data_IF_373542066863
#
_entry.id   IF_373542066863
#
_cell.length_a   1.000
_cell.length_b   1.000
_cell.length_c   1.000
_cell.angle_alpha   90.00
_cell.angle_beta   90.00
_cell.angle_gamma   90.00
#
_symmetry.space_group_name_H-M   'P 1'
#
loop_
_entity.id
_entity.type
_entity.pdbx_description
1 polymer ?
#
# COMPACT_ATOMS: atom_id res chain seq x y z
N UNK A 1 -1.12 -12.84 -1.22
CA UNK A 1 -1.14 -12.35 0.27
C UNK A 1 0.27 -12.45 1.19
N UNK A 2 1.13 -13.04 0.55
CA UNK A 2 2.34 -13.18 1.56
C UNK A 2 3.15 -11.75 1.55
N UNK A 3 3.99 -11.68 0.57
CA UNK A 3 4.44 -10.10 0.58
C UNK A 3 4.45 -9.10 1.67
N UNK A 4 3.37 -8.46 2.06
CA UNK A 4 3.03 -7.50 3.11
C UNK A 4 3.98 -7.87 3.92
N UNK A 5 3.75 -9.35 4.40
CA UNK A 5 4.10 -10.08 5.81
C UNK A 5 5.25 -9.92 5.97
N UNK A 6 6.11 -9.97 5.07
CA UNK A 6 7.38 -9.94 4.24
C UNK A 6 8.30 -9.04 4.64
N UNK A 7 7.53 -8.38 3.68
CA UNK A 7 8.53 -6.52 4.08
C UNK A 7 8.13 -6.12 4.97
N UNK A 8 7.19 -6.28 5.69
CA UNK A 8 7.17 -5.84 7.17
C UNK A 8 8.01 -6.64 8.22
N UNK A 9 8.14 -7.71 7.79
CA UNK A 9 9.58 -8.47 8.64
C UNK A 9 10.74 -7.91 8.83
N UNK A 10 10.95 -7.64 7.37
CA UNK A 10 12.19 -7.34 6.99
C UNK A 10 12.66 -5.94 7.32
N UNK A 11 11.55 -5.16 7.42
CA UNK A 11 11.67 -3.80 8.02
C UNK A 11 11.63 -3.92 9.84
N UNK A 12 11.04 -4.23 9.92
CA UNK A 12 11.14 -4.59 11.51
C UNK A 12 12.60 -5.02 12.01
N UNK A 13 12.96 -6.13 11.87
CA UNK A 13 14.56 -6.56 11.66
C UNK A 13 15.45 -5.47 11.58
N UNK A 14 15.37 -4.78 10.50
CA UNK A 14 16.61 -4.04 9.92
C UNK A 14 16.43 -2.74 10.83
N UNK A 15 15.01 -2.24 11.62
CA UNK A 15 14.89 -1.16 12.64
C UNK A 15 15.30 -1.60 13.67
N UNK A 16 15.14 -2.96 14.29
CA UNK A 16 15.39 -3.25 15.46
C UNK A 16 16.91 -3.74 15.75
N UNK A 17 17.61 -4.01 14.33
CA UNK A 17 19.38 -4.08 14.34
C UNK A 17 19.50 -2.42 14.57
N UNK A 18 19.22 -1.31 14.09
CA UNK A 18 19.50 -0.08 14.31
C UNK A 18 19.48 0.29 15.71
N UNK A 19 18.39 -0.30 16.38
CA UNK A 19 18.17 0.29 17.74
C UNK A 19 19.23 -0.48 18.63
N UNK A 20 18.97 -1.53 18.41
CA UNK A 20 20.36 -2.80 19.10
C UNK A 20 21.97 -1.66 18.86
N UNK A 21 22.43 -1.52 17.98
CA UNK A 21 23.61 -1.02 17.36
C UNK A 21 23.45 0.22 18.20
N UNK A 22 23.08 1.45 18.39
CA UNK A 22 22.95 2.22 18.77
C UNK A 22 22.83 2.69 20.48
N UNK A 23 22.48 1.14 21.25
CA UNK A 23 22.47 0.97 22.26
C UNK A 23 21.64 2.04 23.22
N UNK A 24 20.70 2.37 22.38
CA UNK A 24 19.52 3.34 22.67
C UNK A 24 18.60 2.61 23.65
N UNK A 25 18.23 3.11 24.50
CA UNK A 25 16.87 2.23 24.95
C UNK A 25 16.86 0.99 25.49
N UNK A 26 18.11 0.21 25.89
CA UNK A 26 18.01 -1.03 25.62
C UNK A 26 17.05 -1.88 26.55
N UNK A 27 16.78 -2.10 27.43
CA UNK A 27 15.53 -2.13 28.37
C UNK A 27 14.31 -2.48 27.24
N UNK A 28 13.60 -1.41 26.33
CA UNK A 28 12.99 -1.21 25.37
C UNK A 28 13.49 -2.04 24.30
N UNK A 29 14.70 -2.30 23.95
CA UNK A 29 15.33 -3.91 22.82
C UNK A 29 14.98 -4.83 23.74
N UNK A 30 15.22 -5.15 24.87
CA UNK A 30 15.00 -6.43 25.61
C UNK A 30 13.23 -6.70 25.45
N UNK A 31 12.57 -6.03 25.37
CA UNK A 31 11.05 -6.32 25.86
C UNK A 31 10.80 -6.29 24.01
N UNK A 32 11.37 -5.66 23.13
CA UNK A 32 11.01 -5.84 21.44
C UNK A 32 10.97 -7.30 20.83
N UNK A 33 12.26 -7.62 21.93
CA UNK A 33 13.14 -8.76 20.83
C UNK A 33 12.42 -10.08 21.06
N UNK A 34 10.95 -10.39 21.91
CA UNK A 34 9.89 -11.51 22.17
C UNK A 34 9.04 -11.55 21.23
N UNK A 35 8.40 -10.43 20.77
CA UNK A 35 7.72 -9.94 19.43
C UNK A 35 8.24 -10.37 18.21
N UNK A 36 9.48 -9.66 17.99
CA UNK A 36 10.00 -10.13 16.58
C UNK A 36 10.16 -11.76 16.85
N UNK A 37 11.30 -12.96 17.76
CA UNK A 37 10.95 -13.66 17.21
C UNK A 37 10.18 -14.36 17.31
N UNK A 38 8.43 -13.86 17.62
CA UNK A 38 7.40 -14.75 17.31
C UNK A 38 7.08 -14.08 16.18
N UNK A 39 6.85 -13.42 15.77
CA UNK A 39 7.04 -13.07 14.48
C UNK A 39 7.75 -13.51 13.05
N UNK A 40 8.95 -14.00 13.57
CA UNK A 40 9.87 -14.97 12.92
C UNK A 40 9.42 -16.31 12.90
N UNK A 41 8.81 -16.90 14.00
CA UNK A 41 8.20 -18.03 13.91
C UNK A 41 6.71 -18.08 13.24
N UNK A 42 6.20 -17.04 13.24
CA UNK A 42 4.43 -17.57 12.91
C UNK A 42 4.91 -17.27 11.11
N UNK A 43 5.70 -16.23 10.76
CA UNK A 43 6.09 -16.35 9.03
C UNK A 43 6.39 -17.25 8.58
N UNK A 44 8.00 -18.57 9.67
CA UNK A 44 8.82 -19.06 8.88
C UNK A 44 7.44 -20.62 8.67
N UNK A 45 6.56 -20.46 9.83
CA UNK A 45 5.17 -21.85 10.22
C UNK A 45 4.65 -21.56 8.42
N UNK A 46 4.21 -20.56 8.05
CA UNK A 46 3.35 -20.60 7.02
C UNK A 46 3.91 -20.65 5.63
N UNK A 47 5.92 -20.70 5.65
CA UNK A 47 6.37 -21.64 4.64
C UNK A 47 6.09 -23.11 4.60
N UNK A 48 5.55 -23.79 5.78
CA UNK A 48 5.18 -25.26 5.18
C UNK A 48 4.43 -25.35 3.54
N UNK A 49 4.42 -26.91 3.20
CA UNK A 49 4.34 -26.81 1.85
C UNK A 49 2.70 -27.08 1.87
N UNK A 50 1.87 -27.19 3.40
CA UNK A 50 0.47 -27.38 3.11
C UNK A 50 -0.15 -25.73 3.94
N UNK A 51 0.94 -24.64 4.19
CA UNK A 51 0.10 -23.58 4.33
C UNK A 51 0.48 -22.10 3.70
N UNK A 52 1.74 -22.40 2.83
CA UNK A 52 1.12 -21.57 1.32
C UNK A 52 1.03 -21.60 0.24
N UNK A 53 0.71 -23.60 0.27
CA UNK A 53 -0.06 -23.57 -1.06
C UNK A 53 -1.28 -23.79 -0.82
N UNK A 54 -2.13 -23.63 0.55
CA UNK A 54 -3.38 -23.80 0.91
C UNK A 54 -4.44 -25.03 0.65
N UNK A 55 -3.06 -26.12 0.41
CA UNK A 55 -3.52 -27.57 1.13
C UNK A 55 -3.88 -28.02 2.39
N UNK A 56 -3.58 -27.67 3.33
CA UNK A 56 -4.17 -27.54 4.52
C UNK A 56 -5.83 -27.93 4.70
N UNK A 57 -6.25 -28.38 5.92
CA UNK A 57 -7.89 -27.82 6.12
C UNK A 57 -8.10 -26.75 7.00
N UNK A 58 -9.91 -26.68 6.07
CA UNK A 58 -10.37 -25.03 6.48
C UNK A 58 -9.85 -24.78 7.53
N UNK A 59 -9.96 -25.24 8.71
CA UNK A 59 -9.73 -24.56 10.47
C UNK A 59 -7.76 -24.53 10.17
N UNK A 60 -7.05 -25.14 9.85
CA UNK A 60 -5.82 -25.10 9.80
C UNK A 60 -4.96 -23.87 9.17
N UNK A 61 -6.32 -23.56 7.95
CA UNK A 61 -5.73 -22.60 6.61
C UNK A 61 -6.26 -20.72 7.69
N UNK A 62 -7.13 -20.98 8.89
CA UNK A 62 -7.84 -20.00 9.67
C UNK A 62 -6.87 -19.90 10.91
N UNK A 63 -6.08 -21.48 11.46
CA UNK A 63 -4.59 -20.76 12.26
C UNK A 63 -3.29 -19.83 11.81
N UNK A 64 -3.45 -20.74 10.94
CA UNK A 64 -2.14 -19.28 9.69
C UNK A 64 -2.64 -18.69 9.52
N UNK A 65 -3.96 -17.59 9.23
CA UNK A 65 -4.11 -16.82 8.79
C UNK A 65 -4.23 -15.60 10.04
N UNK A 66 -4.41 -16.03 11.23
CA UNK A 66 -4.61 -15.77 13.16
C UNK A 66 -3.19 -15.83 13.04
N UNK A 67 -2.31 -16.39 12.93
CA UNK A 67 -0.48 -16.09 13.24
C UNK A 67 0.14 -15.33 12.41
N UNK A 68 0.03 -15.73 11.17
CA UNK A 68 0.06 -14.39 10.37
C UNK A 68 -0.40 -12.95 10.87
N UNK A 69 -1.58 -12.57 11.24
CA UNK A 69 -2.15 -11.68 11.65
C UNK A 69 -1.40 -11.11 12.70
N UNK A 70 -1.42 -11.60 13.82
CA UNK A 70 -0.12 -11.38 14.82
C UNK A 70 1.16 -11.44 14.55
N UNK A 71 1.78 -11.85 13.50
CA UNK A 71 3.25 -11.50 13.04
C UNK A 71 3.14 -9.95 13.06
N UNK A 72 2.05 -9.67 11.92
CA UNK A 72 1.91 -8.38 11.62
C UNK A 72 1.82 -7.21 12.41
N UNK A 73 1.16 -7.50 13.53
CA UNK A 73 1.11 -6.67 14.80
C UNK A 73 2.01 -6.26 15.21
N UNK A 74 2.95 -7.42 15.16
CA UNK A 74 4.19 -7.67 16.10
C UNK A 74 5.29 -6.65 15.61
N UNK A 75 5.38 -6.84 13.92
CA UNK A 75 6.56 -6.41 13.29
C UNK A 75 6.23 -4.58 13.30
N UNK A 76 4.69 -4.45 13.32
CA UNK A 76 4.29 -3.08 13.30
C UNK A 76 4.08 -2.21 14.74
N UNK A 77 4.49 -3.15 15.89
CA UNK A 77 4.89 -2.49 17.22
C UNK A 77 5.89 -2.24 16.99
N UNK A 78 7.24 -2.99 16.72
CA UNK A 78 8.49 -3.24 16.89
C UNK A 78 8.87 -1.61 15.62
N UNK A 79 8.17 -1.72 14.43
CA UNK A 79 8.60 -0.66 13.53
C UNK A 79 8.20 1.03 14.52
N UNK A 80 7.08 1.06 15.19
CA UNK A 80 6.55 1.93 15.52
C UNK A 80 7.74 2.77 16.57
N UNK A 81 8.24 1.59 16.98
CA UNK A 81 8.70 1.86 18.56
C UNK A 81 10.06 2.20 18.51
N UNK A 82 10.81 1.45 17.39
CA UNK A 82 12.24 1.54 17.09
C UNK A 82 12.15 2.96 16.43
N UNK A 83 11.19 3.80 15.97
CA UNK A 83 11.46 4.63 14.81
C UNK A 83 11.27 5.63 15.78
N UNK A 84 10.33 5.46 16.76
CA UNK A 84 9.87 6.36 17.43
C UNK A 84 11.16 7.14 17.99
N UNK A 85 12.05 6.09 18.86
CA UNK A 85 13.24 6.08 19.46
C UNK A 85 14.59 6.36 18.74
N UNK A 86 14.73 5.90 17.53
CA UNK A 86 15.50 6.25 16.52
C UNK A 86 15.48 7.82 16.24
N UNK A 87 14.29 8.15 15.99
CA UNK A 87 14.02 9.76 15.66
C UNK A 87 14.27 10.33 16.75
N UNK A 88 13.27 10.25 17.78
CA UNK A 88 12.98 10.78 19.15
C UNK A 88 14.51 11.26 19.70
N UNK A 89 14.23 12.35 19.83
CA UNK A 89 16.01 12.62 20.48
C UNK A 89 16.07 12.87 22.15
N UNK A 90 16.24 11.31 22.17
CA UNK A 90 16.58 11.36 24.17
C UNK A 90 18.48 11.92 24.02
N UNK A 91 18.39 12.71 24.91
CA UNK A 91 20.15 13.41 25.26
C UNK A 91 20.95 12.00 25.60
N UNK A 92 21.23 12.16 24.52
CA UNK A 92 22.68 10.62 24.26
C UNK A 92 23.45 11.36 24.16
N UNK A 93 24.36 11.31 24.76
CA UNK A 93 26.27 11.46 24.95
C UNK A 93 26.73 11.82 23.84
N UNK A 94 27.14 12.62 23.53
CA UNK A 94 27.72 13.36 21.93
C UNK A 94 28.84 12.14 21.39
N UNK A 95 29.38 10.88 22.24
CA UNK A 95 30.45 10.54 22.13
C UNK A 95 30.12 8.81 21.30
N UNK A 96 28.55 9.06 20.49
CA UNK A 96 28.77 7.76 19.67
C UNK A 96 28.41 8.56 18.12
N UNK A 97 29.29 7.84 17.36
CA UNK A 97 29.49 7.88 15.83
C UNK A 97 28.39 7.76 14.92
N UNK A 98 27.24 6.87 15.17
CA UNK A 98 25.62 6.66 14.60
C UNK A 98 25.13 8.11 14.74
N UNK A 99 25.08 8.82 15.51
CA UNK A 99 24.27 9.94 15.30
C UNK A 99 24.17 10.86 14.52
N UNK A 100 25.53 10.79 13.45
CA UNK A 100 25.39 11.73 12.15
C UNK A 100 24.58 10.86 11.06
N UNK A 101 23.86 9.73 11.38
CA UNK A 101 23.12 8.96 10.41
C UNK A 101 21.83 8.76 11.10
N UNK A 102 21.83 9.43 11.76
CA UNK A 102 20.26 9.48 12.48
C UNK A 102 19.54 10.79 12.93
N UNK A 103 20.36 11.65 13.03
CA UNK A 103 20.30 13.24 13.29
C UNK A 103 19.05 13.97 12.49
N UNK A 104 17.84 13.76 12.61
CA UNK A 104 16.68 14.55 12.53
C UNK A 104 16.18 14.67 14.23
N UNK A 105 16.32 15.97 14.48
CA UNK A 105 15.71 16.64 15.59
C UNK A 105 13.96 16.51 15.50
N UNK A 106 13.33 15.66 16.53
CA UNK A 106 12.34 15.08 16.20
C UNK A 106 11.70 15.12 17.54
N UNK A 107 10.63 15.95 17.80
CA UNK A 107 9.22 15.60 18.56
C UNK A 107 8.43 15.27 17.65
N UNK A 108 8.08 13.66 18.39
CA UNK A 108 7.13 12.58 17.35
C UNK A 108 5.43 13.21 18.11
N UNK A 109 4.62 14.11 17.39
CA UNK A 109 3.39 14.36 17.77
C UNK A 109 2.62 13.55 17.12
N UNK A 110 3.30 11.97 16.32
CA UNK A 110 2.19 11.19 15.35
C UNK A 110 3.09 10.15 14.49
N UNK A 111 3.07 9.25 14.91
CA UNK A 111 4.07 8.00 13.97
C UNK A 111 2.86 6.87 13.76
N UNK A 112 2.00 6.71 12.60
CA UNK A 112 1.11 5.97 11.69
C UNK A 112 1.97 5.18 10.61
N UNK A 113 2.85 4.57 11.06
CA UNK A 113 3.24 3.32 10.19
C UNK A 113 2.52 3.46 8.98
N UNK A 114 2.64 3.70 7.72
CA UNK A 114 1.86 2.98 6.50
C UNK A 114 2.31 1.76 6.33
N UNK A 115 2.80 0.98 7.16
CA UNK A 115 2.81 -0.60 6.70
C UNK A 115 0.76 -0.84 6.59
N UNK A 116 1.08 -1.59 5.36
CA UNK A 116 -0.19 -2.21 4.39
C UNK A 116 -0.66 -2.47 6.17
N UNK A 117 -1.53 -1.98 6.63
CA UNK A 117 -2.15 -2.05 7.41
C UNK A 117 -3.77 -2.97 7.07
N UNK A 118 -4.24 -4.27 7.02
CA UNK A 118 -5.25 -4.32 6.49
C UNK A 118 -6.52 -4.09 7.80
N UNK A 119 -6.04 -3.73 8.70
CA UNK A 119 -6.67 -3.75 9.79
C UNK A 119 -6.97 -2.13 10.19
N UNK A 120 -7.25 -1.00 8.85
CA UNK A 120 -7.98 -0.14 9.10
C UNK A 120 -9.45 -0.65 9.13
N UNK A 121 -10.34 -0.84 10.44
CA UNK A 121 -11.46 -1.10 11.03
C UNK A 121 -12.80 -0.62 10.41
N UNK A 122 -12.39 0.66 9.20
CA UNK A 122 -12.77 1.17 8.26
C UNK A 122 -13.03 0.09 6.92
N UNK A 123 -13.23 -1.44 6.84
CA UNK A 123 -13.94 -2.41 5.87
C UNK A 123 -15.48 -1.96 5.92
N UNK A 124 -15.91 -1.85 5.20
CA UNK A 124 -16.99 -1.37 4.69
C UNK A 124 -17.85 -2.63 4.43
N UNK A 125 -17.48 -4.04 3.83
CA UNK A 125 -17.05 -4.93 3.51
C UNK A 125 -15.67 -5.92 3.45
N UNK A 126 -15.91 -7.08 3.56
CA UNK A 126 -14.98 -8.40 2.98
C UNK A 126 -14.14 -8.49 1.49
N UNK A 127 -15.03 -7.80 0.92
CA UNK A 127 -15.07 -7.67 -0.48
C UNK A 127 -13.88 -5.51 -0.84
N UNK A 128 -14.13 -4.86 -0.19
CA UNK A 128 -13.47 -3.78 0.25
C UNK A 128 -12.21 -3.54 0.44
N UNK A 129 -11.30 -3.01 -0.55
CA UNK A 129 -9.99 -2.81 -0.06
C UNK A 129 -10.06 -1.86 1.35
N UNK A 130 -9.05 -2.19 2.14
CA UNK A 130 -9.02 -1.43 3.39
C UNK A 130 -8.59 0.25 2.86
N UNK A 131 -9.65 0.80 3.53
CA UNK A 131 -9.96 2.17 3.72
C UNK A 131 -8.53 2.92 4.08
N UNK A 132 -7.65 3.40 3.56
CA UNK A 132 -6.41 3.72 4.32
C UNK A 132 -6.55 4.99 5.41
N UNK A 133 -6.26 5.48 6.66
CA UNK A 133 -6.66 6.08 7.42
C UNK A 133 -6.45 7.58 7.24
N UNK A 134 -8.05 7.97 6.75
CA UNK A 134 -7.63 9.82 6.69
C UNK A 134 -6.31 10.50 7.36
N UNK A 135 -5.48 11.11 7.05
CA UNK A 135 -4.61 11.91 7.38
C UNK A 135 -4.85 13.59 7.95
N UNK A 136 -5.40 13.65 8.81
CA UNK A 136 -5.17 15.14 8.92
C UNK A 136 -3.98 16.29 8.68
N UNK A 137 -4.84 17.58 8.14
CA UNK A 137 -3.46 18.37 8.19
C UNK A 137 -3.00 18.96 9.26
N UNK A 138 -1.81 19.31 9.39
CA UNK A 138 -0.40 19.33 10.44
C UNK A 138 0.00 18.11 11.17
N UNK A 139 0.05 17.08 10.40
CA UNK A 139 0.34 15.83 10.89
C UNK A 139 1.64 15.97 9.99
N UNK A 140 2.72 14.92 10.78
CA UNK A 140 3.89 14.34 9.62
C UNK A 140 3.81 12.48 9.44
N UNK A 141 4.76 12.80 8.04
CA UNK A 141 4.17 11.55 7.39
C UNK A 141 5.56 10.99 7.74
N UNK A 142 6.47 9.94 8.28
CA UNK A 142 8.12 9.34 8.14
C UNK A 142 7.63 8.59 7.33
N UNK A 143 8.74 8.57 5.80
CA UNK A 143 8.84 6.94 5.22
C UNK A 143 10.46 6.53 5.19
N UNK A 144 10.23 5.19 5.59
CA UNK A 144 11.41 4.01 5.87
C UNK A 144 11.30 3.11 4.40
N UNK A 145 12.90 3.37 4.14
CA UNK A 145 13.47 3.09 2.88
C UNK A 145 14.20 1.76 3.39
N UNK A 146 13.69 0.21 3.55
CA UNK A 146 14.48 -1.31 3.64
C UNK A 146 15.38 -1.69 2.95
N UNK A 147 15.89 -0.97 1.41
CA UNK A 147 16.44 -1.03 0.48
C UNK A 147 17.72 -0.31 0.76
N UNK A 148 19.12 -0.93 0.01
CA UNK A 148 20.30 -0.86 0.49
C UNK A 148 20.88 0.44 -0.79
N UNK A 149 19.68 1.17 -1.14
CA UNK A 149 19.47 2.06 -2.49
C UNK A 149 18.78 2.93 -2.23
N UNK A 150 18.99 4.23 -2.60
CA UNK A 150 18.00 5.78 -2.47
C UNK A 150 16.46 5.04 -3.66
N UNK A 151 15.60 5.41 -2.98
CA UNK A 151 14.36 4.93 -3.64
C UNK A 151 13.37 6.13 -4.03
N UNK A 152 13.31 6.35 -5.44
CA UNK A 152 11.97 7.73 -5.48
C UNK A 152 10.92 6.56 -6.13
N UNK A 153 9.55 7.07 -5.29
CA UNK A 153 8.27 5.82 -5.72
C UNK A 153 7.38 7.21 -5.38
N UNK A 154 6.28 7.03 -5.77
CA UNK A 154 4.80 7.51 -6.16
C UNK A 154 4.11 7.01 -4.52
N UNK A 155 3.67 7.72 -3.72
CA UNK A 155 3.48 7.57 -2.32
C UNK A 155 2.24 8.30 -2.42
N UNK A 156 0.63 7.12 -2.14
CA UNK A 156 -0.40 7.79 -2.12
C UNK A 156 -1.24 7.76 -0.69
N UNK A 157 -2.05 8.17 -0.07
CA UNK A 157 -2.30 8.77 0.48
C UNK A 157 -3.68 9.59 1.18
N UNK A 158 -4.74 9.31 2.46
CA UNK A 158 -5.61 9.56 2.28
C UNK A 158 -5.70 10.96 2.76
N UNK A 159 -6.58 11.56 2.71
CA UNK A 159 -6.37 13.63 3.33
C UNK A 159 -7.90 14.03 3.23
N UNK A 160 -8.52 14.88 4.51
CA UNK A 160 -9.41 15.43 4.82
C UNK A 160 -9.45 16.69 3.64
N UNK A 161 -8.90 17.39 3.36
CA UNK A 161 -9.03 18.85 2.19
C UNK A 161 -8.45 18.94 0.75
N UNK A 162 -9.13 19.10 0.22
CA UNK A 162 -8.62 19.41 -1.10
C UNK A 162 -7.54 20.78 -1.46
N UNK A 163 -7.35 21.11 -0.17
CA UNK A 163 -5.98 22.11 -0.25
C UNK A 163 -4.76 21.96 0.90
N UNK A 164 -4.89 20.38 1.31
CA UNK A 164 -3.82 19.49 1.54
C UNK A 164 -2.61 19.65 0.94
N UNK A 165 -1.36 20.49 0.99
CA UNK A 165 -0.21 20.04 0.50
C UNK A 165 0.68 19.17 1.14
N UNK A 166 1.72 18.28 0.53
CA UNK A 166 2.89 18.24 1.48
C UNK A 166 4.40 18.44 1.18
N UNK A 167 5.11 18.77 2.05
CA UNK A 167 6.50 19.08 2.10
C UNK A 167 7.22 18.51 2.67
N UNK A 168 8.28 18.41 2.00
CA UNK A 168 9.92 17.90 2.91
C UNK A 168 9.91 18.48 3.45
N UNK A 169 10.53 17.95 4.96
CA UNK A 169 11.09 18.98 6.30
C UNK A 169 12.55 19.02 6.13
N UNK A 170 13.22 18.11 5.79
CA UNK A 170 14.43 18.80 6.07
C UNK A 170 15.08 19.94 4.73
N UNK A 171 14.23 20.04 3.56
CA UNK A 171 14.48 21.08 2.64
C UNK A 171 13.54 22.12 2.62
N UNK A 172 11.88 21.95 3.44
CA UNK A 172 11.42 23.08 3.14
C UNK A 172 10.41 23.11 1.44
N UNK A 173 10.94 21.57 0.75
CA UNK A 173 9.82 22.20 -0.40
C UNK A 173 9.39 21.34 -0.44
N UNK A 174 8.12 21.90 -1.69
CA UNK A 174 6.91 21.36 -2.30
C UNK A 174 7.35 20.03 -3.12
N UNK A 175 7.31 19.06 -3.06
CA UNK A 175 7.42 17.79 -3.97
C UNK A 175 6.33 17.63 -5.07
N UNK A 176 6.76 17.32 -6.28
CA UNK A 176 5.39 16.97 -6.95
C UNK A 176 4.95 16.28 -6.72
N UNK A 177 3.21 16.64 -6.75
CA UNK A 177 2.38 15.85 -5.73
C UNK A 177 0.65 15.86 -7.05
N UNK A 178 -0.07 15.35 -6.84
CA UNK A 178 -1.59 15.46 -7.48
C UNK A 178 -2.64 14.92 -6.33
N UNK A 179 -3.75 15.67 -6.03
CA UNK A 179 -4.67 14.91 -5.23
C UNK A 179 -5.63 14.89 -6.15
N UNK A 180 -6.45 13.53 -5.77
CA UNK A 180 -7.77 12.77 -6.48
C UNK A 180 -8.68 12.77 -5.80
N UNK A 181 -10.02 12.08 -6.12
CA UNK A 181 -11.16 11.59 -5.43
C UNK A 181 -10.55 10.55 -4.96
N UNK A 182 -11.19 9.86 -3.88
CA UNK A 182 -11.53 8.19 -3.57
C UNK A 182 -12.95 8.00 -4.00
N UNK A 183 -12.83 6.87 -4.78
CA UNK A 183 -13.79 6.21 -5.01
C UNK A 183 -14.28 4.56 -4.23
N UNK A 184 -15.58 4.53 -3.76
CA UNK A 184 -15.71 3.02 -3.31
C UNK A 184 -16.77 2.68 -4.84
N UNK A 185 -16.27 1.21 -4.80
CA UNK A 185 -16.93 0.49 -5.64
C UNK A 185 -17.89 -0.46 -5.02
N UNK A 186 -19.21 -0.13 -4.60
CA UNK A 186 -20.18 -0.92 -4.07
C UNK A 186 -21.29 -1.66 -4.63
N UNK A 187 -21.50 -2.65 -4.78
CA UNK A 187 -22.82 -3.35 -5.56
C UNK A 187 -22.46 -2.89 -7.40
N UNK A 188 -21.08 -2.96 -7.90
CA UNK A 188 -20.91 -2.43 -8.80
C UNK A 188 -21.46 -1.18 -9.53
N UNK A 189 -22.02 -0.04 -8.43
CA UNK A 189 -21.79 1.32 -8.26
C UNK A 189 -20.15 2.19 -7.43
N UNK A 190 -19.68 2.89 -9.10
CA UNK A 190 -18.83 4.19 -8.10
C UNK A 190 -19.32 5.01 -7.69
N UNK A 191 -19.07 5.03 -6.71
CA UNK A 191 -19.65 6.44 -5.74
C UNK A 191 -17.99 6.79 -5.39
N UNK A 192 -18.18 8.27 -4.99
CA UNK A 192 -17.18 9.15 -4.79
C UNK A 192 -17.07 9.15 -2.98
N UNK A 193 -16.20 9.20 -2.14
CA UNK A 193 -16.44 9.05 -0.64
C UNK A 193 -16.14 10.88 -0.02
N UNK A 194 -17.24 11.27 -0.03
CA UNK A 194 -17.09 12.68 0.59
C UNK A 194 -16.02 13.46 1.68
N UNK A 195 -15.56 14.40 1.06
CA UNK A 195 -14.44 14.63 2.42
C UNK A 195 -12.93 13.74 2.36
N UNK A 196 -13.38 13.00 1.80
CA UNK A 196 -11.58 12.05 1.57
C UNK A 196 -11.25 12.30 -0.03
N UNK A 197 -10.28 13.26 -0.17
CA UNK A 197 -9.45 12.72 -0.90
C UNK A 197 -7.87 11.92 -1.18
N UNK A 198 -7.18 11.85 -2.35
CA UNK A 198 -6.07 10.93 -2.66
C UNK A 198 -4.95 11.72 -2.55
N UNK A 199 -3.71 11.91 -1.94
CA UNK A 199 -3.09 12.92 -1.91
C UNK A 199 -1.43 11.89 -2.60
N UNK A 200 -1.49 12.16 -3.75
CA UNK A 200 -0.63 11.13 -3.90
C UNK A 200 1.09 12.04 -4.36
N UNK A 201 2.16 11.96 -3.65
CA UNK A 201 3.49 12.72 -4.27
C UNK A 201 4.80 11.30 -4.67
N UNK A 202 5.62 12.01 -5.30
CA UNK A 202 6.99 11.63 -5.57
C UNK A 202 7.76 12.09 -4.35
N UNK A 203 7.85 10.60 -3.87
CA UNK A 203 8.73 10.42 -2.42
C UNK A 203 10.56 10.18 -2.80
N UNK A 204 11.38 10.67 -2.58
CA UNK A 204 12.63 10.11 -2.45
C UNK A 204 12.94 10.08 -0.84
N UNK A 205 13.61 8.45 -0.39
CA UNK A 205 13.88 8.35 0.61
C UNK A 205 15.41 7.17 0.50
N UNK A 206 16.01 7.51 0.93
CA UNK A 206 17.43 7.68 0.82
C UNK A 206 17.74 5.93 1.41
N UNK A 207 18.99 4.86 1.22
CA UNK A 207 19.09 4.06 1.39
C UNK A 207 19.11 3.58 2.81
N UNK A 208 18.62 2.63 3.49
CA UNK A 208 18.30 2.08 4.82
C UNK A 208 17.86 3.20 5.56
N UNK A 209 17.11 4.25 5.17
CA UNK A 209 16.94 4.98 6.05
C UNK A 209 15.33 5.87 5.71
N UNK A 210 15.57 6.85 6.88
CA UNK A 210 14.05 7.96 6.81
C UNK A 210 14.22 9.31 6.16
N UNK A 211 12.76 9.10 5.29
CA UNK A 211 12.77 10.96 4.81
C UNK A 211 10.89 11.39 5.43
N UNK A 212 11.08 12.65 6.27
CA UNK A 212 9.69 13.42 6.61
C UNK A 212 9.31 14.23 5.91
N UNK A 213 7.90 14.27 5.81
CA UNK A 213 7.44 15.00 5.07
C UNK A 213 6.18 15.56 6.20
N UNK A 214 5.50 16.87 5.97
CA UNK A 214 4.81 17.38 6.73
C UNK A 214 3.58 18.16 5.44
N UNK A 215 2.17 17.64 6.35
CA UNK A 215 1.06 18.16 5.56
C UNK A 215 0.57 19.14 6.12
N UNK A 216 0.48 20.20 4.75
CA UNK A 216 -0.07 21.84 5.32
C UNK A 216 -1.29 21.77 4.07
N UNK A 217 -2.45 22.70 5.46
CA UNK A 217 -3.51 23.36 4.24
C UNK A 217 -2.65 24.96 3.78
N UNK A 218 -2.60 24.79 2.21
CA UNK A 218 -2.88 26.00 1.55
C UNK A 218 -3.42 26.76 0.89
N UNK A 219 -3.95 27.74 0.78
CA UNK A 219 -4.59 28.18 -0.21
C UNK A 219 -4.51 28.45 -1.84
N UNK A 220 -2.60 28.30 -1.84
CA UNK A 220 -2.69 27.77 -3.01
C UNK A 220 -3.19 26.42 -3.68
N UNK A 221 -3.27 26.77 -4.90
CA UNK A 221 -4.18 25.61 -5.65
C UNK A 221 -3.17 24.52 -5.88
N UNK A 222 -3.28 22.99 -5.18
CA UNK A 222 -2.39 21.73 -5.67
C UNK A 222 -3.26 21.30 -7.20
N UNK A 223 -2.55 20.41 -7.68
CA UNK A 223 -2.68 19.90 -8.68
C UNK A 223 -3.69 19.19 -8.41
N UNK A 224 -5.06 19.51 -9.11
CA UNK A 224 -6.11 18.48 -9.16
C UNK A 224 -6.07 17.00 -9.92
N UNK A 225 -6.33 16.17 -9.73
CA UNK A 225 -6.51 15.29 -10.94
C UNK A 225 -7.80 15.46 -11.90
N UNK A 226 -7.25 15.40 -13.21
CA UNK A 226 -8.62 15.34 -14.32
C UNK A 226 -9.22 13.98 -14.64
N UNK A 227 -10.84 13.95 -14.42
CA UNK A 227 -10.87 12.86 -14.33
C UNK A 227 -11.97 12.67 -15.73
N UNK A 228 -10.95 11.53 -16.31
CA UNK A 228 -11.75 11.23 -17.34
C UNK A 228 -12.96 10.13 -17.10
N UNK A 229 -14.35 10.70 -17.92
CA UNK A 229 -15.56 9.69 -17.60
C UNK A 229 -15.79 8.83 -19.00
N UNK A 230 -16.13 7.83 -19.13
CA UNK A 230 -17.36 7.41 -20.17
C UNK A 230 -18.81 7.72 -20.27
N UNK A 231 -18.95 7.94 -18.52
CA UNK A 231 -20.34 8.38 -18.91
C UNK A 231 -20.74 9.65 -18.12
N UNK A 232 -21.56 10.65 -18.70
CA UNK A 232 -22.21 11.63 -18.45
C UNK A 232 -22.44 12.23 -17.39
N UNK A 233 -21.94 11.69 -16.06
CA UNK A 233 -22.94 11.85 -15.07
C UNK A 233 -22.30 12.00 -13.78
N UNK A 234 -20.86 12.37 -13.45
CA UNK A 234 -20.12 12.48 -12.44
C UNK A 234 -19.99 13.58 -11.78
N UNK A 235 -21.10 14.46 -11.22
CA UNK A 235 -20.31 15.65 -10.60
C UNK A 235 -19.73 15.39 -9.73
N UNK A 236 -18.27 16.15 -9.52
CA UNK A 236 -16.83 15.72 -8.68
C UNK A 236 -16.75 17.18 -8.27
N UNK A 237 -16.78 17.35 -7.07
CA UNK A 237 -17.03 18.90 -7.00
C UNK A 237 -15.31 18.78 -6.17
N UNK A 238 -15.18 20.72 -7.26
CA UNK A 238 -13.37 20.63 -7.08
C UNK A 238 -12.97 19.68 -8.03
N UNK A 239 -13.18 19.17 -8.91
CA UNK A 239 -12.06 18.09 -9.94
C UNK A 239 -13.00 18.57 -11.49
N UNK A 240 -11.89 18.86 -12.30
CA UNK A 240 -12.29 18.62 -13.24
C UNK A 240 -12.64 17.44 -14.18
N UNK A 241 -13.67 17.58 -14.94
CA UNK A 241 -14.27 15.99 -15.44
C UNK A 241 -14.30 16.24 -17.31
N UNK A 242 -13.29 15.35 -17.47
CA UNK A 242 -13.41 15.29 -18.76
C UNK A 242 -14.47 13.95 -19.53
N UNK A 243 -15.27 14.39 -20.56
CA UNK A 243 -16.16 12.88 -21.32
C UNK A 243 -15.42 12.81 -22.44
N UNK A 244 -15.43 11.26 -21.94
CA UNK A 244 -14.45 10.43 -23.45
C UNK A 244 -15.80 10.43 -24.08
N UNK A 245 -15.41 10.42 -25.48
CA UNK A 245 -16.86 9.72 -26.62
C UNK A 245 -16.51 9.48 -27.44
N UNK A 246 -15.20 8.97 -27.81
CA UNK A 246 -14.91 8.47 -28.62
C UNK A 246 -14.54 6.83 -27.99
N UNK A 247 -14.23 6.19 -29.48
CA UNK A 247 -14.69 4.46 -28.94
C UNK A 247 -13.24 3.69 -28.04
N UNK A 248 -12.03 4.35 -28.11
CA UNK A 248 -10.83 4.45 -27.16
C UNK A 248 -10.68 5.90 -26.70
N UNK A 249 -9.30 5.56 -25.64
CA UNK A 249 -9.25 6.55 -25.15
C UNK A 249 -7.53 6.45 -24.81
N UNK A 250 -6.76 7.20 -24.91
CA UNK A 250 -5.16 7.19 -24.19
C UNK A 250 -4.75 7.87 -23.25
N UNK A 251 -3.73 7.01 -21.99
CA UNK A 251 -2.69 7.54 -20.97
C UNK A 251 -1.57 7.91 -21.89
N UNK A 252 -0.88 8.53 -21.28
CA UNK A 252 0.76 8.55 -22.32
C UNK A 252 1.47 9.55 -20.93
N UNK A 253 2.84 8.84 -20.93
CA UNK A 253 3.72 9.65 -20.39
C UNK A 253 5.10 9.80 -21.33
N UNK A 254 6.55 10.02 -20.31
CA UNK A 254 7.55 10.40 -21.54
C UNK A 254 8.00 8.69 -21.45
N UNK A 255 7.33 7.73 -20.88
CA UNK A 255 7.49 6.00 -21.06
C UNK A 255 6.86 5.43 -21.84
N UNK A 256 5.82 5.58 -21.82
CA UNK A 256 4.54 4.22 -22.19
C UNK A 256 3.51 5.14 -22.78
N UNK A 257 2.83 4.79 -23.40
CA UNK A 257 1.63 4.98 -24.30
C UNK A 257 0.46 3.64 -23.96
N UNK A 258 -0.60 4.05 -23.21
CA UNK A 258 -1.95 2.55 -23.09
C UNK A 258 -2.92 3.51 -23.38
N UNK A 259 -3.69 2.78 -24.62
CA UNK A 259 -5.11 2.96 -25.16
C UNK A 259 -5.66 2.00 -24.35
N UNK A 260 -7.02 2.07 -24.14
CA UNK A 260 -8.16 1.86 -23.52
C UNK A 260 -9.62 1.42 -24.33
N UNK A 261 -10.24 0.45 -24.43
CA UNK A 261 -11.43 0.67 -25.23
C UNK A 261 -12.61 1.50 -24.44
N UNK A 262 -13.11 2.10 -24.63
CA UNK A 262 -14.07 2.91 -23.54
C UNK A 262 -15.49 2.39 -23.29
N UNK A 263 -15.79 1.03 -23.79
CA UNK A 263 -16.90 0.57 -24.09
C UNK A 263 -16.78 -0.32 -22.71
N UNK A 264 -15.68 -0.85 -22.65
CA UNK A 264 -15.11 -2.06 -21.98
C UNK A 264 -14.08 -1.82 -20.42
N UNK A 265 -13.53 -1.00 -20.80
CA UNK A 265 -12.34 -0.06 -19.69
C UNK A 265 -10.97 -1.28 -19.86
N UNK A 266 -11.01 -2.11 -21.01
CA UNK A 266 -9.99 -3.29 -21.08
C UNK A 266 -8.79 -2.11 -22.02
N UNK A 267 -7.23 -2.22 -21.60
CA UNK A 267 -6.12 -1.91 -22.16
C UNK A 267 -5.98 -2.66 -23.70
N UNK A 268 -6.12 -1.93 -24.92
CA UNK A 268 -6.23 -2.35 -25.90
C UNK A 268 -4.30 -2.58 -26.68
N UNK A 269 -4.51 -3.74 -26.83
CA UNK A 269 -3.16 -4.41 -27.79
C UNK A 269 -2.30 -2.88 -28.75
N UNK A 270 -0.98 -2.91 -28.48
CA UNK A 270 -0.48 -1.59 -28.59
C UNK A 270 0.94 -2.21 -29.90
N UNK A 271 1.13 -2.07 -30.99
CA UNK A 271 2.03 -1.98 -31.11
C UNK A 271 3.56 -1.29 -30.72
N UNK A 272 4.23 -1.97 -30.03
CA UNK A 272 5.10 -1.65 -29.67
C UNK A 272 6.39 -1.74 -30.87
N UNK A 273 6.73 -0.28 -31.28
CA UNK A 273 7.39 -0.88 -32.23
C UNK A 273 9.25 -0.16 -31.57
N UNK A 274 10.32 -1.34 -31.37
CA UNK A 274 11.38 -1.04 -30.69
C UNK A 274 12.69 -1.21 -32.02
N UNK A 275 12.91 -0.35 -32.77
CA UNK A 275 13.39 -0.46 -34.09
C UNK A 275 12.76 -0.56 -35.06
N UNK A 276 13.44 -1.51 -35.87
CA UNK A 276 12.97 -2.29 -37.14
C UNK A 276 12.00 -3.58 -36.56
N UNK A 277 11.71 -3.66 -35.33
CA UNK A 277 10.97 -4.89 -34.71
C UNK A 277 9.70 -4.53 -34.54
N UNK A 278 8.52 -4.46 -35.15
CA UNK A 278 7.02 -4.71 -34.59
C UNK A 278 6.78 -5.98 -33.43
N UNK A 279 7.14 -5.49 -32.41
CA UNK A 279 6.19 -6.26 -31.35
C UNK A 279 4.56 -5.77 -30.81
N UNK A 280 3.54 -6.71 -31.81
CA UNK A 280 2.32 -6.48 -31.14
C UNK A 280 2.21 -6.94 -29.59
N UNK A 281 1.84 -6.08 -28.40
CA UNK A 281 1.71 -7.13 -27.39
C UNK A 281 0.11 -7.33 -26.72
N UNK A 282 -0.11 -8.41 -27.09
CA UNK A 282 -1.72 -8.71 -27.00
C UNK A 282 -1.29 -8.75 -25.14
N UNK A 283 -2.24 -8.18 -24.57
CA UNK A 283 -2.58 -8.61 -23.33
C UNK A 283 -3.87 -9.06 -23.20
N UNK A 284 -4.15 -10.52 -22.70
CA UNK A 284 -5.36 -11.33 -22.71
C UNK A 284 -6.04 -9.84 -21.37
N UNK A 285 -6.92 -9.25 -22.20
CA UNK A 285 -7.81 -8.99 -21.20
C UNK A 285 -9.01 -9.25 -20.79
N UNK A 286 -9.05 -10.51 -21.43
CA UNK A 286 -10.41 -11.28 -20.76
C UNK A 286 -10.34 -12.27 -19.35
N UNK A 287 -10.85 -11.84 -18.50
CA UNK A 287 -10.75 -12.67 -17.57
C UNK A 287 -12.02 -13.94 -18.23
N UNK A 288 -10.88 -15.15 -17.57
CA UNK A 288 -11.87 -16.21 -18.03
C UNK A 288 -11.56 -17.47 -16.84
N UNK A 289 -12.82 -18.35 -16.91
CA UNK A 289 -13.54 -19.28 -15.90
C UNK A 289 -12.79 -20.30 -15.77
N UNK A 290 -11.83 -20.93 -15.41
CA UNK A 290 -12.01 -22.44 -15.58
C UNK A 290 -13.10 -23.16 -14.75
N UNK A 291 -14.09 -24.02 -15.50
CA UNK A 291 -14.64 -24.73 -14.62
C UNK A 291 -13.96 -26.09 -14.62
N UNK A 292 -13.97 -27.29 -12.95
CA UNK A 292 -14.16 -28.59 -12.93
C UNK A 292 -15.02 -29.21 -13.02
N UNK A 293 -14.97 -30.48 -13.65
CA UNK A 293 -15.91 -31.20 -14.10
C UNK A 293 -16.29 -32.11 -12.58
N UNK A 294 -17.12 -31.93 -12.11
CA UNK A 294 -18.28 -32.18 -10.98
C UNK A 294 -18.84 -33.82 -11.42
N UNK A 295 -18.01 -34.59 -11.21
CA UNK A 295 -19.05 -36.27 -10.96
C UNK A 295 -19.48 -36.19 -9.77
N UNK A 296 -20.82 -35.79 -9.68
CA UNK A 296 -21.91 -36.08 -8.95
C UNK A 296 -22.53 -37.36 -9.14
N UNK A 297 -22.45 -38.23 -8.48
CA UNK A 297 -23.50 -39.20 -9.04
C UNK A 297 -24.39 -39.35 -8.25
N UNK A 298 -25.45 -38.37 -9.33
CA UNK A 298 -26.62 -38.28 -8.99
C UNK A 298 -27.22 -39.86 -8.86
N UNK A 299 -27.44 -40.25 -7.65
CA UNK A 299 -28.21 -41.54 -7.36
C UNK A 299 -29.58 -42.04 -7.64
N UNK A 300 -29.31 -41.42 -9.13
CA UNK A 300 -30.83 -41.97 -9.72
C UNK A 300 -30.95 -43.64 -9.90
N UNK A 301 -31.39 -44.27 -8.86
CA UNK A 301 -31.47 -45.76 -8.68
C UNK A 301 -31.91 -46.08 -10.10
N UNK A 302 -31.23 -47.24 -10.86
CA UNK A 302 -31.61 -48.21 -11.93
C UNK A 302 -32.55 -48.85 -11.79
N UNK A 303 -34.08 -48.76 -11.07
CA UNK A 303 -34.80 -49.89 -10.40
C UNK A 303 -35.70 -48.91 -10.64
N UNK A 304 -36.16 -48.48 -11.84
CA UNK A 304 -37.86 -48.10 -12.10
C UNK A 304 -37.99 -48.72 -13.46
N UNK A 305 -37.17 -49.36 -14.67
CA UNK A 305 -37.33 -50.18 -15.76
C UNK A 305 -37.56 -51.50 -16.01
N UNK A 306 -38.64 -51.70 -14.92
CA UNK A 306 -38.90 -53.75 -15.15
C UNK A 306 -40.38 -53.83 -14.66
N UNK A 307 -41.01 -54.02 -15.74
CA UNK A 307 -42.49 -54.57 -16.08
C UNK A 307 -42.91 -53.63 -17.82
#
# INVERSE_FOLDING_TARGET
>A
MWMPYEDNQKSAEILFSFLRATKLNSKTADTLFPLLVKARRNLSLFQHHDGITGTARAEVVADYGDKLLNALKSCEKIICKTTEILLGSQKVDDTQPLKSFLTMELKPDFFVPLTFTFQNNNRFSYSSLPLDGTIHSNNNIILFNSLAQVRQEVVCINVNSLNTIIQRVNSQNIVPQQIGPVFNLTNSKLAVIPGIFELCFLATVPALGFERYHLIITEEKNRRAVIMSVNNAVNLSGFNVSIIKEKQFTLNNEYFTATFDSSTGYLMPHPAVLGTFQLTIFYPDRFHWNFAKMSVDLGLDSSSVAK
#
